data_IF_084146926568
#
_entry.id   IF_084146926568
#
_cell.length_a   1.000
_cell.length_b   1.000
_cell.length_c   1.000
_cell.angle_alpha   90.00
_cell.angle_beta   90.00
_cell.angle_gamma   90.00
#
_symmetry.space_group_name_H-M   'P 1'
#
loop_
_entity.id
_entity.type
_entity.pdbx_description
1 polymer ?
#
# COMPACT_ATOMS: atom_id res chain seq x y z
N UNK A 1 -43.46 -5.31 -0.81
CA UNK A 1 -43.07 -4.16 -0.34
C UNK A 1 -42.50 -3.59 -0.58
N UNK A 2 -42.28 -2.32 -1.03
CA UNK A 2 -41.17 -1.28 -1.37
C UNK A 2 -40.23 -0.89 -0.12
N UNK A 3 -38.91 -1.19 -0.13
CA UNK A 3 -37.88 -0.72 1.06
C UNK A 3 -38.08 0.89 0.89
N UNK A 4 -37.38 1.19 2.15
CA UNK A 4 -37.19 2.88 2.24
C UNK A 4 -36.09 3.05 1.16
N UNK A 5 -35.02 2.37 1.36
CA UNK A 5 -34.05 2.42 0.13
C UNK A 5 -34.22 2.55 -1.61
N UNK A 6 -35.51 1.82 -1.76
CA UNK A 6 -36.17 1.89 -3.11
C UNK A 6 -37.23 2.75 -3.18
N UNK A 7 -37.48 3.54 -2.55
CA UNK A 7 -37.99 4.50 -2.18
C UNK A 7 -37.44 5.74 -2.92
N UNK A 8 -36.53 5.54 -1.76
CA UNK A 8 -35.40 7.24 -1.95
C UNK A 8 -34.58 7.00 -3.60
N UNK A 9 -34.61 5.39 -4.08
CA UNK A 9 -33.79 5.49 -5.28
C UNK A 9 -34.64 5.72 -6.44
N UNK A 10 -36.11 5.62 -6.38
CA UNK A 10 -37.01 6.31 -7.31
C UNK A 10 -37.41 8.31 -6.97
N UNK A 11 -37.19 8.49 -5.72
CA UNK A 11 -37.11 9.79 -5.87
C UNK A 11 -35.65 10.55 -6.14
N UNK A 12 -34.71 9.67 -6.34
CA UNK A 12 -33.32 9.99 -6.87
C UNK A 12 -33.43 10.59 -8.54
N UNK A 13 -34.06 8.98 -8.81
CA UNK A 13 -34.43 9.00 -10.27
C UNK A 13 -35.24 10.00 -11.15
N UNK A 14 -36.26 10.70 -10.19
CA UNK A 14 -36.73 11.50 -10.13
C UNK A 14 -36.61 12.96 -10.61
N UNK A 15 -35.81 13.30 -9.86
CA UNK A 15 -34.85 14.30 -9.62
C UNK A 15 -33.77 14.27 -10.86
N UNK A 16 -33.18 13.12 -10.92
CA UNK A 16 -32.60 13.00 -12.21
C UNK A 16 -32.80 13.66 -13.59
N UNK A 17 -34.06 12.96 -13.89
CA UNK A 17 -34.23 13.16 -15.27
C UNK A 17 -35.37 14.51 -14.91
N UNK A 18 -35.25 15.22 -13.93
CA UNK A 18 -35.74 16.56 -13.97
C UNK A 18 -34.55 17.80 -13.78
N UNK A 19 -33.48 17.61 -13.41
CA UNK A 19 -32.31 18.00 -13.76
C UNK A 19 -32.09 18.53 -14.76
N UNK A 20 -31.73 17.22 -15.85
CA UNK A 20 -32.00 17.60 -17.67
C UNK A 20 -32.74 18.74 -18.13
N UNK A 21 -32.46 19.84 -18.33
CA UNK A 21 -33.13 21.23 -19.41
C UNK A 21 -33.70 22.31 -18.11
N UNK A 22 -33.31 21.80 -16.93
CA UNK A 22 -33.46 23.13 -16.29
C UNK A 22 -32.27 24.56 -16.08
N UNK A 23 -33.08 25.32 -15.51
CA UNK A 23 -31.91 26.67 -15.31
C UNK A 23 -30.60 26.09 -14.32
N UNK A 24 -29.09 26.67 -14.42
CA UNK A 24 -28.08 26.20 -13.55
C UNK A 24 -28.30 26.37 -12.43
N UNK A 25 -29.16 27.04 -11.84
CA UNK A 25 -29.33 27.34 -10.18
C UNK A 25 -30.42 25.99 -9.75
N UNK A 26 -31.11 25.55 -10.54
CA UNK A 26 -32.08 24.31 -10.35
C UNK A 26 -31.11 23.06 -10.32
N UNK A 27 -30.60 23.02 -11.14
CA UNK A 27 -29.57 21.73 -11.79
C UNK A 27 -28.53 21.67 -10.42
N UNK A 28 -28.11 22.66 -9.99
CA UNK A 28 -27.24 22.63 -8.78
C UNK A 28 -28.20 21.73 -7.43
N UNK A 29 -29.26 22.64 -7.24
CA UNK A 29 -29.93 22.51 -6.11
C UNK A 29 -30.80 20.93 -6.83
N UNK A 30 -30.45 20.73 -7.52
CA UNK A 30 -31.33 19.03 -7.84
C UNK A 30 -30.17 18.01 -7.69
N UNK A 31 -28.68 18.93 -7.90
CA UNK A 31 -27.64 18.25 -7.43
C UNK A 31 -27.24 17.58 -6.16
N UNK A 32 -27.26 18.75 -5.58
CA UNK A 32 -27.30 18.89 -4.04
C UNK A 32 -28.35 17.87 -3.51
N UNK A 33 -29.59 17.50 -3.42
CA UNK A 33 -30.29 17.13 -2.93
C UNK A 33 -30.58 15.39 -3.57
N UNK A 34 -29.78 15.29 -4.83
CA UNK A 34 -29.64 14.06 -5.26
C UNK A 34 -28.34 13.09 -4.05
N UNK A 35 -27.22 14.33 -3.97
CA UNK A 35 -25.65 13.86 -3.44
C UNK A 35 -26.77 13.33 -1.52
N UNK A 36 -27.37 14.13 -1.06
CA UNK A 36 -28.14 14.32 0.47
C UNK A 36 -28.68 12.34 0.26
N UNK A 37 -29.77 11.96 -0.83
CA UNK A 37 -30.40 11.08 -1.09
C UNK A 37 -29.47 9.83 -1.31
N UNK A 38 -28.54 9.99 -1.70
CA UNK A 38 -27.20 9.08 -2.04
C UNK A 38 -26.47 8.37 -0.72
N UNK A 39 -26.16 9.34 -0.26
CA UNK A 39 -25.45 9.22 1.23
C UNK A 39 -26.73 9.03 2.15
N UNK A 40 -28.05 8.89 2.22
CA UNK A 40 -29.10 8.51 3.06
C UNK A 40 -29.14 7.16 2.61
N UNK A 41 -29.34 6.67 1.38
CA UNK A 41 -29.34 5.18 1.06
C UNK A 41 -28.32 4.60 1.63
N UNK A 42 -26.92 5.14 1.42
CA UNK A 42 -25.68 4.00 2.29
C UNK A 42 -25.72 4.24 3.46
N UNK A 43 -26.42 4.89 4.43
CA UNK A 43 -26.48 4.93 6.30
C UNK A 43 -27.25 3.43 6.37
N UNK A 44 -28.47 2.91 5.36
CA UNK A 44 -29.13 2.66 5.92
C UNK A 44 -28.39 0.88 5.10
N UNK A 45 -28.52 -0.27 5.91
CA UNK A 45 -28.21 -1.48 5.62
C UNK A 45 -29.22 -2.11 4.80
N UNK A 46 -28.49 -2.58 3.34
CA UNK A 46 -29.60 -3.51 2.43
C UNK A 46 -30.28 -4.46 2.85
N UNK A 47 -31.08 -4.64 2.99
CA UNK A 47 -32.39 -5.70 3.69
C UNK A 47 -32.44 -7.02 2.17
N UNK A 48 -32.32 -6.20 0.68
CA UNK A 48 -32.22 -7.34 -0.10
C UNK A 48 -31.64 -7.04 -1.16
N UNK A 49 -31.28 -8.04 -1.93
CA UNK A 49 -30.10 -7.88 -3.37
C UNK A 49 -30.55 -6.36 -4.16
N UNK A 50 -32.40 -6.54 -4.23
CA UNK A 50 -32.99 -5.10 -4.93
C UNK A 50 -32.57 -3.75 -4.41
N UNK A 51 -32.01 -4.12 -3.10
CA UNK A 51 -31.59 -2.22 -2.04
C UNK A 51 -30.19 -2.23 -2.54
N UNK A 52 -29.55 -3.34 -2.92
CA UNK A 52 -27.86 -3.43 -3.15
C UNK A 52 -28.08 -2.54 -4.51
N UNK A 53 -28.82 -3.02 -5.22
CA UNK A 53 -28.57 -2.23 -6.53
C UNK A 53 -29.31 -1.62 -6.58
N UNK A 54 -29.80 -1.11 -6.02
CA UNK A 54 -30.54 0.47 -6.00
C UNK A 54 -29.37 1.49 -5.53
N UNK A 55 -28.47 0.95 -4.53
CA UNK A 55 -27.57 1.85 -4.12
C UNK A 55 -26.16 2.04 -5.02
N UNK A 56 -26.02 0.79 -5.90
CA UNK A 56 -25.29 0.80 -6.92
C UNK A 56 -25.47 1.81 -8.36
N UNK A 57 -26.61 1.69 -8.15
CA UNK A 57 -27.63 2.57 -9.76
C UNK A 57 -27.03 3.99 -9.28
N UNK A 58 -27.74 4.00 -8.20
CA UNK A 58 -27.28 6.08 -7.72
C UNK A 58 -25.64 6.44 -7.49
N UNK A 59 -25.46 5.48 -7.12
CA UNK A 59 -23.70 6.09 -7.36
C UNK A 59 -23.03 5.68 -8.25
N UNK A 60 -23.29 5.00 -9.15
CA UNK A 60 -22.24 4.75 -10.42
C UNK A 60 -23.11 5.70 -11.34
N UNK A 61 -23.91 6.41 -11.47
CA UNK A 61 -24.81 6.59 -12.55
C UNK A 61 -24.01 8.04 -12.85
N UNK A 62 -23.46 8.83 -12.04
CA UNK A 62 -23.50 9.92 -12.27
C UNK A 62 -21.25 10.04 -12.42
N UNK A 63 -20.77 8.89 -12.72
CA UNK A 63 -19.37 8.61 -13.75
C UNK A 63 -18.61 9.41 -11.76
N UNK A 64 -19.04 9.86 -10.70
CA UNK A 64 -18.32 10.17 -9.71
C UNK A 64 -17.59 8.93 -8.73
N UNK A 65 -18.45 7.88 -8.85
CA UNK A 65 -17.88 6.44 -8.76
C UNK A 65 -17.41 6.12 -9.83
N UNK A 66 -16.01 5.67 -9.77
CA UNK A 66 -15.26 5.17 -11.32
C UNK A 66 -15.38 3.75 -11.35
N UNK A 67 -16.56 3.35 -11.37
CA UNK A 67 -16.41 1.68 -11.64
C UNK A 67 -16.17 1.73 -13.18
N UNK A 68 -14.90 2.00 -13.60
CA UNK A 68 -14.05 1.56 -14.93
C UNK A 68 -14.02 0.69 -15.04
N UNK A 69 -14.63 -0.14 -16.63
CA UNK A 69 -13.81 -1.26 -17.27
C UNK A 69 -15.18 -2.85 -17.71
N UNK A 70 -14.61 -3.35 -17.93
CA UNK A 70 -16.06 -4.60 -18.79
C UNK A 70 -16.88 -5.24 -17.88
N UNK A 71 -16.81 -4.73 -16.57
CA UNK A 71 -17.35 -5.26 -15.84
C UNK A 71 -19.14 -3.95 -15.38
N UNK A 72 -19.13 -3.22 -15.32
CA UNK A 72 -19.97 -2.25 -15.09
C UNK A 72 -20.84 -1.84 -16.10
N UNK A 73 -21.17 -2.78 -17.12
CA UNK A 73 -22.18 -2.84 -17.89
C UNK A 73 -22.87 -3.86 -17.76
N UNK A 74 -22.09 -5.16 -17.02
CA UNK A 74 -22.85 -6.35 -16.36
C UNK A 74 -23.52 -5.91 -14.86
N UNK A 75 -22.79 -5.26 -14.27
CA UNK A 75 -23.06 -4.74 -12.77
C UNK A 75 -24.12 -3.76 -12.76
N UNK A 76 -24.27 -2.84 -13.76
CA UNK A 76 -25.68 -1.98 -13.96
C UNK A 76 -26.55 -3.02 -14.41
N UNK A 77 -26.40 -3.71 -15.52
CA UNK A 77 -27.39 -4.86 -16.53
C UNK A 77 -27.96 -5.77 -14.87
N UNK A 78 -27.21 -6.21 -14.38
CA UNK A 78 -27.99 -7.03 -13.14
C UNK A 78 -28.71 -6.25 -12.06
N UNK A 79 -27.81 -5.16 -11.97
CA UNK A 79 -28.55 -4.25 -11.05
C UNK A 79 -30.32 -3.45 -11.46
N UNK A 80 -30.51 -3.21 -12.78
CA UNK A 80 -30.78 -2.74 -13.57
C UNK A 80 -31.89 -4.39 -13.80
N UNK A 81 -31.81 -5.22 -13.47
CA UNK A 81 -32.77 -6.56 -13.43
C UNK A 81 -33.23 -6.91 -12.28
N UNK A 82 -32.25 -6.56 -11.10
CA UNK A 82 -33.26 -6.66 -9.85
C UNK A 82 -34.01 -6.02 -9.32
N UNK A 83 -33.62 -4.63 -9.60
CA UNK A 83 -34.93 -3.81 -9.69
C UNK A 83 -35.95 -3.75 -10.94
N UNK A 84 -36.04 -4.39 -11.67
CA UNK A 84 -36.99 -4.19 -12.79
C UNK A 84 -37.14 -3.11 -13.96
N UNK A 85 -35.61 -2.33 -13.81
CA UNK A 85 -35.33 -1.18 -14.57
C UNK A 85 -34.94 -1.80 -15.99
N UNK A 86 -34.86 -1.09 -16.95
CA UNK A 86 -34.54 -0.92 -18.47
C UNK A 86 -33.17 -0.38 -18.04
N UNK A 87 -32.03 -1.38 -18.80
CA UNK A 87 -30.76 -0.80 -19.07
C UNK A 87 -30.45 0.33 -19.46
N UNK A 88 -30.05 1.32 -19.08
CA UNK A 88 -29.69 2.56 -20.24
C UNK A 88 -28.68 2.52 -21.12
N UNK A 89 -28.84 2.79 -22.43
CA UNK A 89 -28.27 2.52 -23.79
C UNK A 89 -28.24 1.35 -24.14
N UNK A 90 -29.18 0.47 -24.00
CA UNK A 90 -29.15 -0.82 -24.41
C UNK A 90 -30.52 -1.02 -25.54
N UNK A 91 -30.22 -0.94 -26.44
CA UNK A 91 -31.25 -1.36 -27.64
C UNK A 91 -31.75 -2.74 -27.97
N UNK A 92 -31.52 -3.90 -26.93
CA UNK A 92 -31.50 -4.96 -27.04
C UNK A 92 -31.19 -5.85 -28.07
N UNK A 93 -30.28 -5.41 -28.81
CA UNK A 93 -29.85 -6.02 -30.34
C UNK A 93 -28.16 -6.22 -29.88
N UNK A 94 -27.46 -6.42 -28.89
CA UNK A 94 -26.11 -7.11 -29.38
C UNK A 94 -25.43 -7.85 -28.57
N UNK A 95 -25.77 -9.73 -28.71
CA UNK A 95 -25.14 -10.33 -28.03
C UNK A 95 -23.46 -9.96 -28.94
N UNK A 96 -22.51 -9.88 -28.67
CA UNK A 96 -21.21 -9.71 -29.00
C UNK A 96 -20.52 -7.87 -28.55
N UNK A 97 -19.25 -8.86 -27.70
CA UNK A 97 -18.59 -8.06 -27.36
C UNK A 97 -17.99 -7.21 -28.39
N UNK A 98 -16.88 -6.31 -28.49
CA UNK A 98 -16.35 -5.51 -29.22
C UNK A 98 -15.24 -5.69 -28.56
N UNK A 99 -14.32 -6.35 -28.85
CA UNK A 99 -12.46 -6.41 -28.02
C UNK A 99 -11.55 -5.37 -28.59
N UNK A 100 -11.61 -4.76 -29.76
CA UNK A 100 -10.58 -4.25 -30.31
C UNK A 100 -11.12 -2.63 -30.08
N UNK A 101 -11.88 -2.01 -28.90
CA UNK A 101 -11.91 -0.46 -28.88
C UNK A 101 -11.25 -0.43 -27.68
N UNK A 102 -11.10 -1.76 -26.57
CA UNK A 102 -10.34 -1.32 -25.33
C UNK A 102 -8.82 -2.15 -25.60
N UNK A 103 -8.29 -2.92 -26.92
CA UNK A 103 -7.12 -2.90 -26.97
C UNK A 103 -6.19 -1.71 -27.28
N UNK A 104 -6.76 -0.80 -28.26
CA UNK A 104 -6.46 0.27 -28.59
C UNK A 104 -6.19 1.55 -27.14
N UNK A 105 -7.10 0.88 -26.05
CA UNK A 105 -6.77 2.40 -25.14
C UNK A 105 -5.69 1.94 -24.12
N UNK A 106 -5.47 0.44 -23.71
CA UNK A 106 -4.34 -0.72 -23.14
C UNK A 106 -2.73 -0.09 -23.89
N UNK A 107 -2.82 -0.37 -25.11
CA UNK A 107 -1.57 0.30 -26.02
C UNK A 107 -1.48 1.62 -25.83
N UNK A 108 -1.87 2.71 -25.73
CA UNK A 108 -2.09 3.89 -25.66
C UNK A 108 -1.30 3.87 -24.10
N UNK A 109 -2.31 3.48 -23.41
CA UNK A 109 -1.82 3.46 -21.64
C UNK A 109 -0.65 3.06 -21.69
N UNK A 110 -0.34 2.20 -22.23
CA UNK A 110 1.36 1.51 -22.39
C UNK A 110 2.39 2.41 -22.59
N UNK A 111 2.50 3.07 -23.65
CA UNK A 111 2.98 4.05 -25.07
C UNK A 111 3.08 4.67 -23.97
N UNK A 112 1.94 5.20 -23.09
CA UNK A 112 2.30 6.60 -22.91
C UNK A 112 2.79 6.63 -21.19
N UNK A 113 2.53 5.31 -20.63
CA UNK A 113 3.78 4.96 -19.17
C UNK A 113 5.10 5.17 -19.30
N UNK A 114 5.15 4.35 -20.60
CA UNK A 114 7.15 4.00 -20.96
C UNK A 114 7.36 5.18 -21.74
N UNK A 115 6.68 6.09 -21.73
CA UNK A 115 7.01 7.54 -22.47
C UNK A 115 7.63 8.13 -20.99
N UNK A 116 6.99 8.06 -19.85
CA UNK A 116 7.13 8.97 -18.62
C UNK A 116 7.94 7.75 -17.44
N UNK A 117 7.99 6.67 -17.48
CA UNK A 117 9.36 5.98 -16.72
C UNK A 117 10.58 5.89 -17.89
N UNK A 118 10.20 6.16 -19.20
CA UNK A 118 11.78 6.44 -20.03
C UNK A 118 12.04 4.51 -20.34
N UNK A 119 11.05 3.38 -20.11
CA UNK A 119 11.00 2.60 -21.00
C UNK A 119 10.72 2.24 -21.97
N UNK A 120 11.49 0.68 -22.18
CA UNK A 120 10.62 0.45 -23.98
C UNK A 120 9.56 -0.52 -23.59
N UNK A 121 8.18 -0.47 -24.13
CA UNK A 121 7.01 -1.08 -23.92
C UNK A 121 7.39 -2.90 -24.37
N UNK A 122 6.50 -3.41 -23.70
CA UNK A 122 6.85 -5.14 -24.16
C UNK A 122 6.22 -5.13 -25.31
N UNK A 123 6.90 -5.97 -26.19
CA UNK A 123 6.30 -6.55 -27.85
C UNK A 123 5.03 -6.55 -27.74
N UNK A 124 4.39 -7.68 -26.97
CA UNK A 124 2.97 -7.74 -27.25
C UNK A 124 2.31 -8.08 -25.42
N UNK A 125 1.08 -7.47 -25.29
CA UNK A 125 0.47 -7.46 -24.02
C UNK A 125 -0.33 -8.50 -23.75
N UNK A 126 -1.09 -9.32 -24.77
CA UNK A 126 -1.86 -10.43 -24.62
C UNK A 126 -1.37 -11.23 -25.93
N UNK A 127 -1.50 -12.51 -25.15
CA UNK A 127 -1.45 -13.63 -26.30
C UNK A 127 -2.44 -14.19 -27.06
N UNK A 128 -2.42 -15.07 -27.47
CA UNK A 128 -3.89 -15.38 -28.72
C UNK A 128 -5.08 -15.76 -27.98
N UNK A 129 -4.53 -16.27 -26.27
CA UNK A 129 -5.97 -16.76 -25.80
C UNK A 129 -6.60 -15.26 -25.19
N UNK A 130 -6.32 -14.12 -25.07
CA UNK A 130 -6.32 -13.15 -24.55
C UNK A 130 -6.05 -13.30 -23.18
N UNK A 131 -5.42 -13.36 -22.40
CA UNK A 131 -4.17 -13.46 -21.24
C UNK A 131 -2.89 -12.34 -21.47
N UNK A 132 -2.45 -11.91 -20.15
CA UNK A 132 -1.68 -11.34 -20.39
C UNK A 132 0.22 -11.94 -20.60
N UNK A 133 0.74 -11.50 -21.82
CA UNK A 133 2.05 -12.31 -21.73
C UNK A 133 2.53 -12.72 -20.66
N UNK A 134 3.96 -13.48 -20.74
CA UNK A 134 5.03 -13.44 -19.43
C UNK A 134 6.27 -12.29 -19.51
N UNK A 135 6.13 -11.72 -21.09
CA UNK A 135 7.05 -10.42 -21.08
C UNK A 135 6.08 -9.17 -19.91
N UNK A 136 4.80 -8.92 -20.75
CA UNK A 136 4.68 -7.61 -20.28
C UNK A 136 3.65 -8.39 -18.33
N UNK A 137 3.74 -9.25 -17.88
CA UNK A 137 3.93 -9.44 -16.08
C UNK A 137 5.53 -9.47 -15.67
N UNK A 138 6.68 -9.41 -16.27
CA UNK A 138 7.72 -9.56 -16.07
C UNK A 138 7.73 -7.45 -15.78
N UNK A 139 7.57 -6.86 -17.43
CA UNK A 139 7.54 -5.42 -17.50
C UNK A 139 6.79 -5.18 -15.77
N UNK A 140 5.63 -5.64 -15.78
CA UNK A 140 5.02 -4.64 -14.75
C UNK A 140 5.40 -4.86 -13.25
N UNK A 141 5.97 -6.41 -13.45
CA UNK A 141 6.80 -6.36 -11.67
C UNK A 141 7.88 -5.12 -11.97
N UNK A 142 8.69 -5.12 -12.63
CA UNK A 142 10.18 -3.89 -12.54
C UNK A 142 9.65 -2.78 -12.70
N UNK A 143 8.64 -2.31 -13.07
CA UNK A 143 8.38 -0.90 -13.65
C UNK A 143 6.89 -0.77 -12.76
N UNK A 144 6.63 -1.53 -11.58
CA UNK A 144 5.39 -1.63 -10.89
C UNK A 144 4.09 -1.00 -11.34
N UNK A 145 3.81 -1.31 -12.28
CA UNK A 145 2.74 -1.11 -13.64
C UNK A 145 1.38 -1.61 -13.01
N UNK A 146 0.06 -0.63 -12.78
CA UNK A 146 -1.15 -1.48 -12.19
C UNK A 146 -1.62 -1.84 -13.33
N UNK A 147 -2.05 -3.47 -13.46
CA UNK A 147 -2.67 -4.33 -14.41
C UNK A 147 -4.38 -3.25 -14.53
N UNK A 148 -4.66 -2.85 -13.52
CA UNK A 148 -6.03 -2.49 -14.12
C UNK A 148 -6.19 -0.85 -14.30
N UNK A 149 -5.34 -0.31 -13.90
CA UNK A 149 -4.98 1.23 -14.93
C UNK A 149 -4.92 0.77 -16.60
N UNK A 150 -3.41 -0.25 -16.76
CA UNK A 150 -3.27 -0.74 -17.92
C UNK A 150 -4.47 -0.94 -19.07
N UNK A 151 -5.14 -2.05 -18.28
CA UNK A 151 -6.15 -2.45 -18.83
C UNK A 151 -7.68 -1.96 -18.93
N UNK A 152 -8.09 -1.56 -17.56
CA UNK A 152 -9.01 -0.82 -17.29
C UNK A 152 -9.74 0.73 -16.96
N UNK A 153 -8.12 1.27 -17.19
CA UNK A 153 -7.87 2.60 -16.45
C UNK A 153 -8.43 2.82 -15.38
N UNK A 154 -8.52 2.10 -14.53
CA UNK A 154 -8.94 2.01 -12.79
C UNK A 154 -7.70 2.80 -12.25
N UNK A 155 -7.88 4.25 -11.59
CA UNK A 155 -6.91 4.71 -11.28
C UNK A 155 -6.56 4.54 -9.75
N UNK A 156 -7.83 3.65 -9.11
CA UNK A 156 -8.21 3.63 -7.86
C UNK A 156 -6.68 3.24 -6.92
N UNK A 157 -5.94 1.43 -7.41
CA UNK A 157 -5.04 1.00 -7.01
C UNK A 157 -3.80 1.94 -6.91
N UNK A 158 -4.02 2.52 -7.95
CA UNK A 158 -2.78 3.99 -7.99
C UNK A 158 -2.72 4.86 -6.65
N UNK A 159 -4.17 5.50 -6.29
CA UNK A 159 -3.83 6.45 -5.44
C UNK A 159 -3.88 6.00 -4.21
N UNK A 160 -4.37 4.65 -4.20
CA UNK A 160 -4.61 3.89 -2.80
C UNK A 160 -2.91 3.36 -2.43
N UNK A 161 -2.30 3.03 -3.50
CA UNK A 161 -0.27 2.91 -3.53
C UNK A 161 -0.05 3.99 -2.82
N UNK A 162 -0.11 5.45 -3.43
CA UNK A 162 0.39 6.24 -3.50
C UNK A 162 0.08 7.03 -1.84
N UNK A 163 -0.95 7.12 -1.59
CA UNK A 163 -1.46 7.35 -0.45
C UNK A 163 -1.15 6.32 0.69
N UNK A 164 -1.10 4.95 0.58
CA UNK A 164 0.00 3.94 1.86
C UNK A 164 1.23 4.29 1.47
N UNK A 165 1.97 4.63 1.10
CA UNK A 165 2.73 5.14 0.66
C UNK A 165 3.48 6.58 1.47
N UNK A 166 2.54 7.49 0.77
CA UNK A 166 2.91 9.10 1.53
C UNK A 166 2.29 8.89 3.15
N UNK A 167 1.31 7.99 3.30
CA UNK A 167 1.13 7.93 4.57
C UNK A 167 2.11 7.06 5.72
N UNK A 168 2.66 6.21 5.14
CA UNK A 168 4.33 5.73 5.67
C UNK A 168 4.84 6.58 5.62
N UNK A 169 4.96 7.26 4.92
CA UNK A 169 6.40 8.68 4.70
C UNK A 169 5.96 9.69 5.42
N UNK A 170 4.72 9.75 6.23
CA UNK A 170 4.53 11.05 7.06
C UNK A 170 5.12 11.39 8.12
N UNK A 171 5.27 12.55 8.56
CA UNK A 171 6.28 12.73 9.40
C UNK A 171 5.77 11.72 10.64
N UNK A 172 4.52 11.76 11.22
CA UNK A 172 3.93 11.09 12.22
C UNK A 172 3.83 9.62 12.19
N UNK A 173 4.12 9.08 10.96
CA UNK A 173 4.35 7.31 10.69
C UNK A 173 5.83 7.15 11.30
N UNK A 174 6.84 8.22 10.50
CA UNK A 174 8.28 8.49 10.97
C UNK A 174 8.48 8.66 12.19
N UNK A 175 7.76 9.34 12.86
CA UNK A 175 7.81 9.67 14.45
C UNK A 175 7.64 8.39 15.40
N UNK A 176 6.53 7.97 15.07
CA UNK A 176 6.03 6.38 15.45
C UNK A 176 7.03 5.21 15.62
N UNK A 177 8.06 5.45 14.42
CA UNK A 177 8.88 4.41 13.83
C UNK A 177 10.18 4.72 14.85
N UNK A 178 10.30 5.98 14.66
CA UNK A 178 11.64 6.08 15.59
C UNK A 178 11.85 6.17 17.17
N UNK A 179 10.48 5.60 17.65
CA UNK A 179 10.08 5.99 19.15
C UNK A 179 9.77 4.62 19.04
N UNK A 180 9.54 3.43 18.29
CA UNK A 180 9.14 2.18 18.70
C UNK A 180 10.85 1.59 18.29
N UNK A 181 12.06 1.90 17.78
CA UNK A 181 13.19 1.55 17.59
C UNK A 181 13.80 2.32 19.00
N UNK A 182 13.78 3.51 18.85
CA UNK A 182 14.45 4.02 20.59
C UNK A 182 14.13 3.16 21.90
N UNK A 183 12.95 3.01 21.88
CA UNK A 183 12.21 2.28 23.19
C UNK A 183 13.02 0.88 23.13
N UNK A 184 12.99 -0.12 21.50
CA UNK A 184 13.34 -1.51 21.47
C UNK A 184 14.96 -1.35 22.19
N UNK A 185 15.87 -0.46 20.94
CA UNK A 185 17.25 -0.45 21.43
C UNK A 185 17.34 0.49 22.99
N UNK A 186 16.30 0.88 23.60
CA UNK A 186 17.26 1.59 25.38
C UNK A 186 17.53 3.24 24.91
N UNK A 187 17.27 3.48 23.80
CA UNK A 187 17.86 5.05 23.70
C UNK A 187 17.15 5.92 23.77
N UNK A 188 17.39 7.19 23.57
CA UNK A 188 16.38 8.51 23.47
C UNK A 188 16.10 8.57 22.13
N UNK A 189 14.88 9.07 22.17
CA UNK A 189 14.20 9.00 20.24
C UNK A 189 15.03 10.33 19.15
N UNK A 190 15.44 10.06 18.33
CA UNK A 190 15.98 11.44 17.46
C UNK A 190 15.10 12.45 17.20
N UNK A 191 15.36 13.54 17.28
CA UNK A 191 14.50 14.69 16.14
C UNK A 191 13.74 14.46 15.04
N UNK A 192 13.00 14.78 13.97
CA UNK A 192 12.77 14.54 12.89
C UNK A 192 12.78 16.45 12.45
N UNK A 193 12.99 16.27 11.57
CA UNK A 193 13.27 17.91 10.83
C UNK A 193 12.36 17.50 9.65
N UNK A 194 11.56 18.45 9.24
CA UNK A 194 10.33 18.29 8.33
C UNK A 194 10.76 19.57 7.78
N UNK A 195 10.91 19.67 6.32
CA UNK A 195 10.43 20.83 5.39
C UNK A 195 9.96 20.29 4.56
N UNK A 196 9.12 21.24 3.58
CA UNK A 196 8.11 21.08 2.35
C UNK A 196 7.25 19.95 2.72
N UNK A 197 6.50 19.75 4.26
CA UNK A 197 5.97 18.70 4.41
C UNK A 197 6.70 17.38 4.44
N UNK A 198 7.29 17.09 4.15
CA UNK A 198 8.60 15.97 4.33
C UNK A 198 9.19 15.84 5.04
N UNK A 199 9.45 14.57 5.78
CA UNK A 199 10.93 14.49 7.26
C UNK A 199 12.13 14.38 5.90
N UNK A 200 12.74 15.39 6.41
CA UNK A 200 14.56 15.14 5.60
C UNK A 200 15.12 14.36 6.72
N UNK A 201 16.24 13.52 5.37
CA UNK A 201 17.41 12.93 5.76
C UNK A 201 18.04 13.12 6.44
N UNK A 202 18.26 13.26 7.71
CA UNK A 202 19.31 14.02 8.67
C UNK A 202 20.50 13.28 9.19
N UNK A 203 21.88 13.88 9.06
CA UNK A 203 22.94 12.81 9.59
C UNK A 203 22.58 12.08 11.10
N UNK A 204 22.00 13.25 11.84
CA UNK A 204 21.62 12.89 13.41
C UNK A 204 20.64 11.57 12.80
N UNK A 205 19.87 11.40 11.92
CA UNK A 205 18.78 10.13 11.77
C UNK A 205 19.33 8.99 11.81
N UNK A 206 20.24 9.51 10.77
CA UNK A 206 21.39 8.21 10.41
C UNK A 206 22.10 7.27 11.83
N UNK A 207 22.59 8.69 12.30
CA UNK A 207 23.72 8.08 13.57
C UNK A 207 22.54 7.49 14.28
N UNK A 208 21.32 7.81 14.68
CA UNK A 208 20.29 6.95 15.26
C UNK A 208 19.96 5.98 14.88
N UNK A 209 19.80 5.51 13.48
CA UNK A 209 19.46 4.24 13.01
C UNK A 209 20.58 3.42 13.15
N UNK A 210 22.03 3.82 12.66
CA UNK A 210 23.24 2.65 13.29
C UNK A 210 23.17 2.34 14.53
N UNK A 211 23.46 3.73 15.49
CA UNK A 211 23.55 3.30 17.44
C UNK A 211 22.06 2.30 17.53
N UNK A 212 21.00 2.46 17.11
CA UNK A 212 19.54 1.23 17.55
C UNK A 212 20.08 -0.10 16.90
N UNK A 213 20.82 0.44 15.97
CA UNK A 213 21.01 -1.34 15.33
C UNK A 213 19.62 -1.52 14.11
N UNK A 214 19.30 -0.32 13.37
CA UNK A 214 17.92 -0.48 13.06
C UNK A 214 17.96 -0.55 11.41
N UNK A 215 16.95 -0.50 10.26
CA UNK A 215 17.57 -0.64 9.13
C UNK A 215 17.30 0.81 8.74
N UNK A 216 17.97 1.96 8.24
CA UNK A 216 17.16 3.03 7.45
C UNK A 216 16.24 3.74 6.83
N UNK A 217 16.16 1.68 5.71
CA UNK A 217 14.79 1.70 5.03
C UNK A 217 13.61 1.69 5.32
N UNK A 218 13.64 0.56 6.45
CA UNK A 218 12.71 0.24 7.29
C UNK A 218 12.22 1.41 7.95
N UNK A 219 12.82 2.26 8.68
CA UNK A 219 13.14 3.88 9.15
C UNK A 219 12.01 4.54 8.27
N UNK A 220 12.18 4.51 7.38
CA UNK A 220 11.76 5.47 6.20
C UNK A 220 10.37 5.34 5.20
N UNK A 221 10.20 3.70 4.85
CA UNK A 221 9.38 3.34 4.17
C UNK A 221 8.13 2.31 4.85
N UNK A 222 8.53 2.00 6.17
CA UNK A 222 7.63 1.11 7.10
C UNK A 222 7.63 -0.58 6.42
N UNK A 223 8.82 -0.57 5.33
CA UNK A 223 8.71 -2.21 5.11
C UNK A 223 8.95 -3.47 6.01
N UNK A 224 8.25 -3.87 6.54
CA UNK A 224 8.62 -4.85 7.42
C UNK A 224 9.33 -5.78 6.81
N UNK A 225 9.20 -6.08 5.84
CA UNK A 225 10.40 -6.91 4.90
C UNK A 225 11.67 -6.49 4.98
N UNK A 226 12.18 -5.21 5.25
CA UNK A 226 13.51 -4.96 5.02
C UNK A 226 14.07 -4.83 6.86
N UNK A 227 12.96 -4.72 7.68
CA UNK A 227 13.65 -4.87 8.73
C UNK A 227 13.61 -6.15 9.30
N UNK A 228 12.96 -6.94 8.79
CA UNK A 228 13.31 -8.74 8.84
C UNK A 228 14.53 -9.44 8.11
N UNK A 229 14.83 -8.04 6.70
CA UNK A 229 16.10 -8.63 6.00
C UNK A 229 17.39 -7.86 6.78
N UNK A 230 17.58 -6.59 7.57
CA UNK A 230 17.82 -6.65 8.28
C UNK A 230 18.40 -7.11 9.66
N UNK A 231 17.43 -7.57 10.08
CA UNK A 231 18.01 -8.61 11.82
C UNK A 231 17.97 -9.99 11.05
N UNK A 232 18.01 -10.38 10.41
CA UNK A 232 18.37 -11.57 9.51
C UNK A 232 20.06 -11.77 9.33
N UNK A 233 20.77 -10.80 8.56
CA UNK A 233 21.95 -10.05 8.25
C UNK A 233 22.64 -9.94 9.62
N UNK A 234 22.30 -9.34 10.27
CA UNK A 234 23.14 -9.05 11.95
C UNK A 234 23.15 -10.58 12.56
N UNK A 235 21.85 -11.25 12.79
CA UNK A 235 21.84 -12.42 13.15
C UNK A 235 22.83 -13.39 12.55
N UNK A 236 22.77 -13.65 11.04
CA UNK A 236 24.05 -14.11 10.84
C UNK A 236 25.48 -13.86 10.89
N UNK A 237 26.00 -12.50 11.15
CA UNK A 237 27.00 -11.84 11.30
C UNK A 237 27.29 -12.08 12.61
N UNK A 238 26.14 -12.56 13.27
CA UNK A 238 26.57 -12.40 15.00
C UNK A 238 26.91 -14.49 15.15
N UNK A 239 26.24 -14.95 14.45
CA UNK A 239 26.48 -17.11 14.42
C UNK A 239 27.98 -17.13 14.55
N UNK A 240 28.96 -16.63 14.12
CA UNK A 240 30.33 -17.19 14.72
C UNK A 240 30.57 -16.49 15.84
N UNK A 241 30.19 -15.32 16.56
CA UNK A 241 30.67 -15.09 17.76
C UNK A 241 29.44 -15.54 18.93
N UNK A 242 28.10 -16.30 18.44
CA UNK A 242 27.39 -16.98 19.36
C UNK A 242 27.83 -18.64 18.96
N UNK A 243 28.36 -18.55 18.17
CA UNK A 243 29.43 -20.18 18.47
C UNK A 243 30.21 -20.13 18.90
N UNK A 244 31.21 -19.23 19.16
CA UNK A 244 32.30 -18.96 19.56
C UNK A 244 32.11 -19.05 21.29
N UNK A 245 31.38 -18.06 21.44
CA UNK A 245 30.34 -17.94 23.22
C UNK A 245 30.13 -19.26 23.14
N UNK A 246 29.43 -19.76 23.04
CA UNK A 246 28.61 -21.50 23.40
C UNK A 246 29.70 -22.21 23.22
N UNK A 247 30.88 -22.50 22.85
CA UNK A 247 31.80 -23.33 23.12
C UNK A 247 33.18 -22.94 24.10
N UNK A 248 32.92 -22.00 24.78
CA UNK A 248 33.84 -21.55 26.11
C UNK A 248 32.80 -22.40 27.48
N UNK A 249 33.83 -22.72 27.93
CA UNK A 249 33.79 -23.10 29.25
C UNK A 249 33.01 -22.38 30.36
N UNK A 250 32.70 -22.87 31.24
CA UNK A 250 31.73 -21.66 31.88
C UNK A 250 32.90 -20.99 32.80
N UNK A 251 34.09 -21.16 32.89
CA UNK A 251 35.35 -20.33 33.98
C UNK A 251 35.81 -19.04 32.64
N UNK A 252 35.78 -19.51 31.41
CA UNK A 252 35.67 -18.85 30.57
C UNK A 252 34.76 -18.08 30.24
N UNK A 253 33.76 -18.07 30.10
CA UNK A 253 32.25 -17.32 30.36
C UNK A 253 32.81 -16.14 31.16
N UNK A 254 32.65 -16.71 32.44
CA UNK A 254 33.11 -15.31 33.55
C UNK A 254 34.27 -14.54 33.10
N UNK A 255 35.76 -15.00 32.61
CA UNK A 255 36.30 -14.54 32.26
C UNK A 255 36.06 -13.59 31.36
N UNK A 256 35.23 -14.02 30.24
CA UNK A 256 35.33 -12.98 29.37
C UNK A 256 34.18 -11.63 29.94
N UNK A 257 33.20 -12.32 30.78
CA UNK A 257 32.13 -11.69 31.56
C UNK A 257 32.62 -10.35 32.03
N UNK A 258 34.11 -10.82 33.21
CA UNK A 258 35.00 -9.81 33.49
C UNK A 258 35.85 -8.93 33.21
N UNK A 259 35.93 -9.71 31.93
CA UNK A 259 36.83 -8.68 30.18
C UNK A 259 36.01 -7.37 29.61
N UNK A 260 34.58 -7.99 29.65
CA UNK A 260 34.04 -6.71 28.49
C UNK A 260 33.36 -5.99 30.16
N UNK A 261 32.99 -6.06 31.85
CA UNK A 261 33.19 -5.39 32.55
C UNK A 261 34.37 -4.11 32.52
N UNK A 262 35.77 -4.83 32.81
CA UNK A 262 36.67 -3.91 32.62
C UNK A 262 36.90 -2.83 31.11
N UNK A 263 36.97 -3.71 29.73
CA UNK A 263 36.30 -2.36 28.99
C UNK A 263 35.54 -1.54 28.93
N UNK A 264 34.53 -2.01 29.42
CA UNK A 264 33.18 -0.91 29.73
C UNK A 264 33.35 0.20 31.01
N UNK A 265 34.36 0.24 31.96
CA UNK A 265 35.20 0.95 33.35
C UNK A 265 35.98 1.50 32.43
N UNK A 266 36.36 1.38 31.16
CA UNK A 266 37.67 2.62 30.53
C UNK A 266 39.11 1.58 30.47
N UNK A 267 38.98 0.63 30.62
CA UNK A 267 40.13 0.03 30.31
C UNK A 267 40.41 -0.57 29.04
N UNK A 268 41.97 0.11 28.52
CA UNK A 268 41.97 -0.30 27.14
C UNK A 268 41.95 -1.60 26.54
N UNK A 269 41.17 -2.13 25.46
CA UNK A 269 40.74 -2.94 24.78
C UNK A 269 41.97 -4.20 24.78
N UNK A 270 43.20 -3.83 24.34
CA UNK A 270 44.19 -4.71 24.37
C UNK A 270 44.57 -5.21 25.69
N UNK A 271 44.77 -4.24 26.91
CA UNK A 271 45.20 -4.71 27.96
C UNK A 271 43.99 -5.72 28.67
N UNK A 272 42.68 -5.46 28.86
CA UNK A 272 41.61 -5.89 28.66
C UNK A 272 41.55 -7.37 28.17
N UNK A 273 42.13 -7.79 26.93
CA UNK A 273 42.46 -9.07 26.23
C UNK A 273 43.78 -9.78 27.08
N UNK A 274 44.36 -9.05 27.06
CA UNK A 274 46.08 -9.66 28.02
C UNK A 274 45.32 -10.52 29.09
N UNK A 275 44.72 -9.50 29.65
CA UNK A 275 43.83 -10.09 31.17
C UNK A 275 43.15 -11.00 30.82
N UNK A 276 42.23 -11.46 29.76
CA UNK A 276 41.50 -12.36 29.53
C UNK A 276 42.24 -13.69 29.61
N UNK A 277 43.24 -13.43 28.60
CA UNK A 277 44.24 -14.91 28.02
C UNK A 277 45.04 -15.19 28.97
N UNK A 278 45.39 -14.45 30.00
CA UNK A 278 46.16 -14.56 31.38
C UNK A 278 45.42 -15.74 31.90
N UNK A 279 44.02 -14.88 32.14
CA UNK A 279 43.21 -15.51 33.44
C UNK A 279 42.98 -17.00 32.79
N UNK A 280 42.62 -17.58 31.40
CA UNK A 280 42.38 -18.94 30.61
C UNK A 280 43.56 -19.47 30.82
N UNK A 281 44.92 -18.91 30.80
CA UNK A 281 45.45 -19.72 30.48
C UNK A 281 45.76 -20.31 31.88
N UNK A 282 45.97 -19.61 33.11
CA UNK A 282 46.27 -20.05 34.64
C UNK A 282 45.30 -21.18 34.72
N UNK A 283 43.70 -20.90 34.67
CA UNK A 283 42.44 -21.61 34.56
C UNK A 283 42.79 -23.18 34.10
N UNK A 284 43.52 -23.03 33.08
CA UNK A 284 43.33 -24.32 31.68
C UNK A 284 45.23 -25.13 32.45
N UNK A 285 45.75 -24.47 33.28
CA UNK A 285 47.02 -25.47 34.10
C UNK A 285 46.42 -26.21 35.49
N UNK A 286 45.67 -25.63 36.10
CA UNK A 286 45.04 -26.00 37.18
C UNK A 286 43.98 -27.48 37.08
#
# INVERSE_FOLDING_TARGET
>A
MTTAIQQMYHEWKQLRASAHGTSEEDCDAAVEEMMRIEDAMLEIPSQSAADFAAKVLAYTSHGDFGLTGDGIGQILGEACNLIGEPVPGFDGKASGRLPWYEMQAAETRMERFCEIVGAEPPATLLDAEGAPTDELMDFVREQELSLDWLFLGDVTPLLRAYRTTHAQRSPAALRERVDLLAAAAGIEPVGIEIADGEAVLTDDLIAFCDEANGSLDWLLTGDVGELLRSHRAFSEQRKPFMKATRNLSDNEKKALVFTLRLIVEGTDVDDAMQTFTRVVEEQGAA
#
